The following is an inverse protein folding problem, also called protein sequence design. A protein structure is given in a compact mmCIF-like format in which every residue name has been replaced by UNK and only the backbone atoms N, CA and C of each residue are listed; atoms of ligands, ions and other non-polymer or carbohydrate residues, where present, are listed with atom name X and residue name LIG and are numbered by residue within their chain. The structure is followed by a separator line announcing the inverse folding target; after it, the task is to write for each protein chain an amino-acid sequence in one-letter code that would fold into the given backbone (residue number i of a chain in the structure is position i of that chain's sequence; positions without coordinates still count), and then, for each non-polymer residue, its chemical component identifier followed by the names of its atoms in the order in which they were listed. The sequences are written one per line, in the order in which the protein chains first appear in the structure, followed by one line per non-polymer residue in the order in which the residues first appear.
data_IF_953735393176
#
_entry.id   IF_953735393176
#
_cell.length_a   1.000
_cell.length_b   1.000
_cell.length_c   1.000
_cell.angle_alpha   90.00
_cell.angle_beta   90.00
_cell.angle_gamma   90.00
#
_symmetry.space_group_name_H-M   'P 1'
#
loop_
_entity.id
_entity.type
_entity.pdbx_description
1 polymer ?
#
# COMPACT_ATOMS: atom_id res chain seq x y z
N UNK A 1 19.29 -74.20 2.50
CA UNK A 1 17.89 -74.21 1.45
C UNK A 1 17.26 -73.05 2.55
N UNK A 2 17.58 -71.63 1.92
CA UNK A 2 16.24 -71.18 0.93
C UNK A 2 15.51 -70.53 2.28
N UNK A 3 14.79 -69.00 1.64
CA UNK A 3 15.69 -68.10 0.72
C UNK A 3 15.12 -66.81 1.08
N UNK A 4 15.98 -66.05 1.08
CA UNK A 4 15.89 -64.42 0.77
C UNK A 4 14.96 -64.11 -0.34
N UNK A 5 13.89 -63.51 0.65
CA UNK A 5 13.11 -62.84 -0.83
C UNK A 5 13.76 -61.69 -1.01
N UNK A 6 14.33 -61.86 -2.14
CA UNK A 6 15.03 -60.31 -2.46
C UNK A 6 13.33 -59.86 -3.30
N UNK A 7 13.06 -58.34 -2.67
CA UNK A 7 12.00 -57.58 -3.37
C UNK A 7 12.51 -57.36 -4.51
N UNK A 8 12.11 -56.96 -5.62
CA UNK A 8 12.43 -56.36 -6.63
C UNK A 8 12.95 -54.76 -6.78
N UNK A 9 14.39 -54.49 -6.82
CA UNK A 9 14.66 -53.26 -6.89
C UNK A 9 14.40 -52.56 -8.09
N UNK A 10 13.33 -51.40 -8.30
CA UNK A 10 13.02 -50.31 -9.24
C UNK A 10 14.08 -49.23 -8.52
N UNK A 11 14.83 -49.28 -8.82
CA UNK A 11 15.84 -47.86 -8.70
C UNK A 11 15.72 -47.05 -10.27
N UNK A 12 14.66 -45.84 -9.52
CA UNK A 12 14.69 -44.74 -10.42
C UNK A 12 16.19 -43.93 -11.07
N UNK A 13 15.98 -44.00 -11.87
CA UNK A 13 17.33 -43.48 -12.37
C UNK A 13 17.89 -41.93 -12.03
N UNK A 14 16.88 -41.17 -11.73
CA UNK A 14 17.19 -39.77 -10.66
C UNK A 14 17.45 -39.98 -9.32
N UNK A 15 17.56 -41.67 -8.53
CA UNK A 15 18.05 -41.09 -7.42
C UNK A 15 19.66 -40.75 -7.27
N UNK A 16 19.92 -39.49 -6.47
CA UNK A 16 21.56 -39.67 -6.35
C UNK A 16 22.52 -40.25 -5.17
N UNK A 17 23.30 -40.94 -5.27
CA UNK A 17 23.92 -41.66 -4.54
C UNK A 17 23.71 -41.35 -3.08
N UNK A 18 23.87 -40.30 -2.80
CA UNK A 18 23.62 -39.61 -1.35
C UNK A 18 22.11 -40.07 -0.81
N UNK A 19 21.32 -39.96 -1.44
CA UNK A 19 19.94 -40.63 -0.70
C UNK A 19 19.71 -41.91 -0.61
N UNK A 20 21.01 -43.14 -1.61
CA UNK A 20 20.62 -44.64 -1.35
C UNK A 20 21.83 -44.79 0.07
N UNK A 21 22.42 -43.84 0.14
CA UNK A 21 23.48 -44.18 1.31
C UNK A 21 22.70 -43.54 2.83
N UNK A 22 22.03 -43.19 2.75
CA UNK A 22 20.79 -42.47 4.04
C UNK A 22 19.76 -43.54 3.76
N UNK A 23 19.67 -44.46 2.80
CA UNK A 23 18.46 -45.48 3.02
C UNK A 23 19.48 -47.07 3.60
N UNK A 24 20.91 -47.01 3.34
CA UNK A 24 21.38 -48.10 4.25
C UNK A 24 22.04 -47.76 4.88
N UNK A 25 22.06 -47.14 5.84
CA UNK A 25 23.08 -45.99 7.27
C UNK A 25 21.74 -47.14 8.15
N UNK A 26 21.91 -48.01 9.15
CA UNK A 26 21.68 -48.84 9.82
C UNK A 26 20.78 -47.06 11.19
N UNK A 27 19.65 -46.76 11.44
CA UNK A 27 19.35 -46.41 12.45
C UNK A 27 20.09 -46.29 13.15
N UNK A 28 20.96 -45.49 13.98
CA UNK A 28 21.47 -45.11 15.26
C UNK A 28 21.05 -43.41 15.52
N UNK A 29 20.02 -43.46 15.62
CA UNK A 29 19.57 -42.30 16.57
C UNK A 29 18.24 -42.82 17.55
N UNK A 30 17.97 -41.28 18.26
CA UNK A 30 16.78 -41.58 19.49
C UNK A 30 15.86 -41.80 18.66
N UNK A 31 14.77 -42.75 19.72
CA UNK A 31 14.01 -43.61 18.95
C UNK A 31 12.79 -42.37 18.30
N UNK A 32 12.29 -40.97 19.36
CA UNK A 32 11.59 -40.07 18.41
C UNK A 32 11.91 -40.10 16.82
N UNK A 33 13.55 -39.68 16.78
CA UNK A 33 13.92 -39.48 15.50
C UNK A 33 13.94 -40.52 13.97
N UNK A 34 13.75 -41.71 14.79
CA UNK A 34 13.81 -43.09 13.69
C UNK A 34 12.21 -42.98 13.56
N UNK A 35 11.31 -43.11 14.65
CA UNK A 35 9.88 -43.21 14.50
C UNK A 35 9.12 -41.61 12.93
N UNK A 36 10.11 -40.34 13.31
CA UNK A 36 9.76 -39.31 12.23
C UNK A 36 10.35 -39.90 10.97
N UNK A 37 11.57 -40.57 11.07
CA UNK A 37 11.80 -41.10 9.85
C UNK A 37 10.94 -41.82 9.19
N UNK A 38 10.57 -42.69 10.07
CA UNK A 38 9.87 -44.01 9.43
C UNK A 38 8.40 -43.48 8.62
N UNK A 39 7.78 -42.86 9.41
CA UNK A 39 6.80 -41.54 8.71
C UNK A 39 6.96 -40.78 7.47
N UNK A 40 7.90 -40.05 7.57
CA UNK A 40 8.21 -39.81 6.16
C UNK A 40 8.88 -40.66 4.64
N UNK A 41 8.83 -41.86 5.05
CA UNK A 41 9.15 -42.36 4.37
C UNK A 41 8.13 -43.46 3.79
N UNK A 42 6.96 -44.00 4.85
CA UNK A 42 5.46 -44.26 4.65
C UNK A 42 5.13 -43.23 3.64
N UNK A 43 5.04 -41.90 3.90
CA UNK A 43 4.62 -40.50 3.60
C UNK A 43 5.11 -40.31 1.59
N UNK A 44 6.59 -40.60 1.71
CA UNK A 44 7.20 -40.50 0.24
C UNK A 44 7.15 -41.18 -0.55
N UNK A 45 6.89 -42.63 -0.15
CA UNK A 45 6.53 -43.93 -0.60
C UNK A 45 5.07 -44.08 -1.28
N UNK A 46 4.39 -43.25 -0.67
CA UNK A 46 2.56 -42.88 -1.13
C UNK A 46 2.51 -42.28 -2.12
N UNK A 47 3.50 -41.12 -2.06
CA UNK A 47 3.53 -39.62 -3.13
C UNK A 47 4.05 -40.23 -4.34
N UNK A 48 5.48 -41.26 -4.00
CA UNK A 48 5.93 -41.53 -5.45
C UNK A 48 5.08 -42.62 -6.11
N UNK A 49 4.16 -43.67 -5.41
CA UNK A 49 3.32 -44.35 -5.97
C UNK A 49 2.18 -43.77 -6.98
N UNK A 50 2.30 -43.05 -6.30
CA UNK A 50 0.94 -42.11 -6.98
C UNK A 50 1.15 -40.22 -7.25
N UNK A 51 2.37 -40.38 -8.06
CA UNK A 51 3.36 -39.27 -8.26
C UNK A 51 2.16 -38.22 -9.20
N UNK A 52 1.58 -38.44 -10.14
CA UNK A 52 0.47 -37.38 -10.92
C UNK A 52 -0.80 -37.15 -9.93
N UNK A 53 -1.25 -37.51 -8.99
CA UNK A 53 -2.32 -37.51 -7.83
C UNK A 53 -1.76 -36.27 -7.05
N UNK A 54 -0.49 -35.96 -7.02
CA UNK A 54 0.06 -35.43 -5.49
C UNK A 54 0.12 -34.22 -6.41
N UNK A 55 0.62 -34.16 -7.70
CA UNK A 55 0.79 -33.06 -8.48
C UNK A 55 -0.53 -32.29 -8.73
N UNK A 56 -1.25 -33.23 -8.77
CA UNK A 56 -2.85 -32.58 -9.82
C UNK A 56 -3.47 -31.58 -7.97
N UNK A 57 -2.95 -32.34 -7.30
CA UNK A 57 -3.61 -31.83 -5.68
C UNK A 57 -2.44 -30.22 -5.56
N UNK A 58 -1.52 -30.84 -5.25
CA UNK A 58 -0.84 -29.29 -5.17
C UNK A 58 -0.60 -27.85 -6.27
N UNK A 59 -1.19 -28.63 -6.92
CA UNK A 59 -1.81 -27.70 -8.14
C UNK A 59 -3.17 -27.16 -8.01
N UNK A 60 -4.36 -27.97 -7.73
CA UNK A 60 -5.31 -27.61 -7.34
C UNK A 60 -5.56 -26.83 -6.31
N UNK A 61 -4.54 -27.11 -5.45
CA UNK A 61 -4.74 -26.03 -4.07
C UNK A 61 -3.71 -24.62 -4.39
N UNK A 62 -2.86 -24.60 -4.88
CA UNK A 62 -2.21 -23.16 -5.71
C UNK A 62 -3.03 -22.98 -6.38
N UNK A 63 -3.81 -22.87 -7.30
CA UNK A 63 -4.97 -21.96 -7.90
C UNK A 63 -6.28 -21.71 -7.07
N UNK A 64 -6.29 -22.33 -6.02
CA UNK A 64 -7.35 -22.01 -4.89
C UNK A 64 -7.15 -20.78 -4.32
N UNK A 65 -5.64 -21.12 -4.25
CA UNK A 65 -4.93 -19.82 -3.26
C UNK A 65 -4.57 -18.38 -4.48
N UNK A 66 -4.31 -18.79 -5.73
CA UNK A 66 -4.19 -17.59 -6.60
C UNK A 66 -5.75 -16.78 -6.89
N UNK A 67 -6.26 -17.95 -6.95
CA UNK A 67 -7.99 -16.85 -6.93
C UNK A 67 -8.23 -16.12 -5.75
N UNK A 68 -7.40 -16.22 -4.50
CA UNK A 68 -8.12 -15.13 -3.67
C UNK A 68 -7.31 -14.15 -3.74
N UNK A 69 -5.60 -14.53 -4.05
CA UNK A 69 -5.48 -13.00 -4.84
C UNK A 69 -5.54 -11.96 -5.81
N UNK A 70 -6.40 -12.75 -6.62
CA UNK A 70 -6.93 -11.92 -7.71
C UNK A 70 -8.58 -11.07 -7.38
N UNK A 71 -9.01 -12.12 -5.98
CA UNK A 71 -10.17 -11.39 -5.49
C UNK A 71 -10.08 -10.14 -4.26
N UNK A 72 -8.80 -10.26 -4.03
CA UNK A 72 -8.00 -9.24 -2.84
C UNK A 72 -7.93 -7.96 -3.71
N UNK A 73 -8.58 -7.04 -2.87
CA UNK A 73 -8.77 -5.77 -3.44
C UNK A 73 -7.32 -5.17 -2.88
N UNK A 74 -6.81 -4.31 -3.81
CA UNK A 74 -5.60 -3.19 -3.80
C UNK A 74 -6.11 -2.43 -2.91
N UNK A 75 -5.98 -2.20 -0.97
CA UNK A 75 -5.72 -0.75 -0.33
C UNK A 75 -4.53 0.13 -0.97
N UNK A 76 -5.15 1.19 -1.22
CA UNK A 76 -3.97 2.63 -1.18
C UNK A 76 -4.52 3.39 -0.13
N UNK A 77 -4.08 3.39 1.44
CA UNK A 77 -4.51 4.16 2.57
C UNK A 77 -2.86 4.44 3.08
N UNK A 78 -2.55 5.53 2.66
CA UNK A 78 -1.33 6.36 3.82
C UNK A 78 -1.56 6.17 4.99
N UNK A 79 -2.66 5.46 5.55
CA UNK A 79 -2.83 5.42 7.20
C UNK A 79 -2.56 4.28 7.45
N UNK A 80 -1.71 3.42 6.18
CA UNK A 80 -1.25 1.93 6.57
C UNK A 80 0.32 1.75 7.20
N UNK A 81 0.62 3.14 7.05
CA UNK A 81 2.03 3.29 7.90
C UNK A 81 1.89 3.88 9.04
N UNK A 82 1.27 3.74 9.75
CA UNK A 82 0.59 3.93 11.35
C UNK A 82 0.33 2.46 11.71
N UNK A 83 1.03 2.53 13.20
CA UNK A 83 0.92 1.15 13.81
C UNK A 83 -0.64 0.70 14.00
N UNK A 84 -0.97 -0.43 14.11
CA UNK A 84 -2.03 -0.52 15.15
C UNK A 84 -2.38 0.00 16.36
N UNK A 85 -3.00 0.47 16.42
CA UNK A 85 -3.46 0.83 18.18
C UNK A 85 -2.41 2.25 18.52
N UNK A 86 -1.95 2.86 17.58
CA UNK A 86 -1.39 4.03 17.56
C UNK A 86 -2.79 5.15 18.58
N UNK A 87 -2.10 5.93 19.72
CA UNK A 87 -2.76 7.05 19.64
C UNK A 87 -3.33 8.15 18.64
N UNK A 88 -2.66 8.30 18.28
CA UNK A 88 -2.95 9.07 16.83
C UNK A 88 -3.91 8.75 16.02
N UNK A 89 -4.41 7.23 16.01
CA UNK A 89 -5.80 6.73 15.04
C UNK A 89 -6.94 7.29 15.97
N UNK A 90 -6.82 6.99 17.55
CA UNK A 90 -7.52 7.24 18.26
C UNK A 90 -8.15 8.72 18.03
N UNK A 91 -7.24 9.83 18.44
CA UNK A 91 -7.30 11.02 18.60
C UNK A 91 -8.18 11.50 16.83
N UNK A 92 -7.49 11.10 15.79
CA UNK A 92 -8.26 11.43 14.48
C UNK A 92 -9.62 10.81 14.20
N UNK A 93 -10.10 9.28 14.56
CA UNK A 93 -11.03 9.02 14.75
C UNK A 93 -12.12 9.99 15.81
N UNK A 94 -11.81 10.34 16.91
CA UNK A 94 -12.58 11.15 17.57
C UNK A 94 -12.66 12.70 17.23
N UNK A 95 -11.86 12.98 16.35
CA UNK A 95 -11.59 14.31 15.45
C UNK A 95 -12.50 14.03 14.21
N UNK A 96 -12.53 13.21 13.54
CA UNK A 96 -13.45 13.25 12.49
C UNK A 96 -15.33 12.99 12.86
N UNK A 97 -15.27 12.14 14.19
CA UNK A 97 -16.74 12.06 14.84
C UNK A 97 -17.34 13.31 14.96
N UNK A 98 -15.95 14.39 15.63
CA UNK A 98 -16.58 15.45 16.41
C UNK A 98 -17.21 16.60 15.06
N UNK A 99 -16.54 16.88 13.97
CA UNK A 99 -16.26 17.27 12.84
C UNK A 99 -17.14 16.48 11.60
N UNK A 100 -17.83 15.87 12.26
CA UNK A 100 -18.42 14.73 11.17
C UNK A 100 -18.37 14.45 9.30
N UNK A 101 -17.14 14.43 9.51
CA UNK A 101 -15.99 14.35 8.27
C UNK A 101 -15.53 12.92 8.16
N UNK A 102 -15.27 12.53 7.28
CA UNK A 102 -14.98 11.15 6.45
C UNK A 102 -13.40 11.20 5.81
N UNK A 103 -12.46 10.48 6.09
CA UNK A 103 -11.54 10.64 5.32
C UNK A 103 -10.32 11.69 5.94
N UNK A 104 -9.38 11.71 4.96
CA UNK A 104 -8.19 12.55 5.43
C UNK A 104 -7.99 13.96 4.64
N UNK A 105 -8.09 15.17 5.83
CA UNK A 105 -8.15 16.27 5.06
C UNK A 105 -6.74 16.79 3.61
N UNK A 106 -7.34 16.78 2.17
CA UNK A 106 -6.41 16.80 1.16
C UNK A 106 -6.05 18.63 1.53
N UNK A 107 -4.79 19.10 1.70
CA UNK A 107 -3.99 20.24 1.62
C UNK A 107 -3.63 20.69 -0.30
N UNK A 108 -4.56 21.53 -0.40
CA UNK A 108 -3.78 21.41 -1.70
C UNK A 108 -2.80 23.46 -1.96
N UNK A 109 -1.55 23.11 -2.53
CA UNK A 109 -0.90 24.21 -2.49
C UNK A 109 -0.49 24.44 -3.76
N UNK A 110 -0.47 25.95 -4.23
CA UNK A 110 -0.32 26.82 -5.18
C UNK A 110 1.30 27.31 -4.65
N UNK A 111 2.71 27.43 -5.07
CA UNK A 111 3.48 27.94 -4.89
C UNK A 111 4.12 28.93 -5.80
N UNK A 112 4.21 30.28 -5.46
CA UNK A 112 4.22 31.07 -6.48
C UNK A 112 5.64 32.03 -6.26
N UNK A 113 6.44 31.82 -7.36
CA UNK A 113 7.90 32.40 -6.97
C UNK A 113 8.69 33.90 -8.41
N UNK A 114 9.13 34.62 -7.66
CA UNK A 114 9.70 35.63 -8.44
C UNK A 114 10.39 35.38 -9.64
N UNK A 115 10.11 35.35 -11.12
CA UNK A 115 11.06 34.83 -12.20
C UNK A 115 12.49 35.59 -11.94
N UNK A 116 12.87 36.66 -11.63
CA UNK A 116 13.92 37.35 -11.31
C UNK A 116 14.96 37.36 -10.07
N UNK A 117 14.59 35.79 -9.78
CA UNK A 117 14.54 35.45 -7.98
C UNK A 117 14.67 36.62 -6.98
N UNK A 118 14.07 37.95 -7.49
CA UNK A 118 13.51 38.96 -6.42
C UNK A 118 12.91 38.37 -5.13
N UNK A 119 12.79 39.45 -4.77
CA UNK A 119 11.00 39.80 -3.53
C UNK A 119 9.55 39.49 -4.42
N UNK A 120 9.07 38.56 -3.62
CA UNK A 120 7.69 38.28 -4.26
C UNK A 120 6.50 39.85 -3.48
N UNK A 121 7.22 40.85 -2.66
CA UNK A 121 7.03 41.44 -1.84
C UNK A 121 6.26 42.91 -2.80
N UNK A 122 7.03 42.95 -3.93
CA UNK A 122 6.20 44.17 -4.60
C UNK A 122 5.35 44.00 -5.52
N UNK A 123 4.77 45.26 -5.67
CA UNK A 123 3.23 45.69 -6.19
C UNK A 123 3.00 44.77 -7.43
N UNK A 124 3.70 44.70 -8.46
CA UNK A 124 3.74 44.48 -9.66
C UNK A 124 3.52 42.77 -9.60
N UNK A 125 3.96 42.06 -8.51
CA UNK A 125 4.20 40.66 -8.66
C UNK A 125 3.05 39.87 -7.23
N UNK A 126 2.94 41.27 -6.23
CA UNK A 126 1.22 40.57 -5.50
C UNK A 126 0.59 41.21 -6.10
N UNK A 127 0.33 42.19 -7.55
CA UNK A 127 -1.09 41.89 -7.65
C UNK A 127 -1.15 40.78 -8.86
N UNK A 128 -0.14 39.81 -9.49
CA UNK A 128 -0.33 39.09 -10.04
C UNK A 128 -0.79 38.10 -9.66
N UNK A 129 -0.19 37.80 -8.19
CA UNK A 129 -0.21 36.83 -7.08
C UNK A 129 -2.04 36.79 -6.66
N UNK A 130 -2.32 38.24 -6.59
CA UNK A 130 -3.77 38.40 -6.39
C UNK A 130 -4.72 37.64 -7.54
N UNK A 131 -4.40 38.08 -8.77
CA UNK A 131 -4.97 37.48 -9.49
C UNK A 131 -5.03 35.80 -9.84
N UNK A 132 -4.31 35.48 -9.75
CA UNK A 132 -3.64 33.99 -9.41
C UNK A 132 -4.69 33.21 -8.34
N UNK A 133 -4.18 34.18 -7.37
CA UNK A 133 -5.44 33.22 -6.21
C UNK A 133 -6.79 33.63 -6.36
N UNK A 134 -7.25 34.83 -7.11
CA UNK A 134 -8.98 34.97 -7.68
C UNK A 134 -9.23 34.09 -8.59
N UNK A 135 -8.25 33.55 -9.34
CA UNK A 135 -8.52 32.77 -10.61
C UNK A 135 -8.60 30.69 -9.89
N UNK A 136 -7.70 30.91 -9.36
CA UNK A 136 -8.00 29.48 -8.54
C UNK A 136 -8.89 29.30 -7.37
N UNK A 137 -9.06 30.61 -6.79
CA UNK A 137 -10.91 30.05 -5.77
C UNK A 137 -11.89 30.25 -7.04
N UNK A 138 -11.83 30.70 -7.67
CA UNK A 138 -13.21 30.52 -8.62
C UNK A 138 -13.31 30.69 -9.72
N UNK A 139 -12.36 30.31 -10.84
CA UNK A 139 -12.72 29.76 -12.13
C UNK A 139 -12.26 28.55 -11.97
N UNK A 140 -11.27 27.44 -11.23
CA UNK A 140 -11.06 26.39 -11.21
C UNK A 140 -12.23 25.16 -10.21
N UNK A 141 -12.92 24.53 -11.28
CA UNK A 141 -13.83 23.07 -10.53
C UNK A 141 -13.96 22.46 -10.94
N UNK A 142 -14.21 21.98 -10.21
CA UNK A 142 -13.91 20.04 -10.15
C UNK A 142 -15.58 19.53 -10.07
N UNK A 143 -15.29 18.59 -10.62
CA UNK A 143 -16.96 17.70 -10.65
C UNK A 143 -17.51 16.79 -9.38
N UNK A 144 -18.36 17.33 -9.06
CA UNK A 144 -18.52 16.33 -7.37
C UNK A 144 -19.61 15.20 -7.78
N UNK A 145 -18.91 14.34 -7.61
CA UNK A 145 -20.38 13.14 -8.20
C UNK A 145 -21.05 12.92 -6.91
N UNK A 146 -21.02 13.73 -6.06
CA UNK A 146 -22.65 13.45 -4.74
C UNK A 146 -23.79 14.82 -5.08
N UNK A 147 -22.74 15.89 -5.60
CA UNK A 147 -24.15 17.27 -5.50
C UNK A 147 -24.10 16.74 -7.29
N UNK A 148 -23.56 16.26 -7.98
CA UNK A 148 -23.43 16.37 -9.53
C UNK A 148 -23.71 17.61 -10.43
N UNK A 149 -22.64 17.97 -9.82
CA UNK A 149 -22.45 19.53 -10.31
C UNK A 149 -20.85 20.02 -10.18
N UNK A 150 -20.37 20.98 -11.21
CA UNK A 150 -19.63 21.33 -11.21
C UNK A 150 -18.84 22.24 -10.13
N UNK A 151 -18.61 22.62 -9.25
CA UNK A 151 -17.93 23.30 -8.08
C UNK A 151 -16.92 23.63 -8.28
N UNK A 152 -16.60 25.17 -7.63
CA UNK A 152 -15.71 25.75 -7.45
C UNK A 152 -14.91 25.65 -6.36
N UNK A 153 -13.52 26.03 -5.97
CA UNK A 153 -13.05 25.75 -4.52
C UNK A 153 -13.54 26.58 -3.69
N UNK A 154 -14.04 27.57 -4.05
CA UNK A 154 -15.45 28.25 -2.37
C UNK A 154 -16.18 27.89 -2.44
N UNK A 155 -16.99 26.84 -3.27
CA UNK A 155 -17.67 25.82 -2.87
C UNK A 155 -17.79 24.37 -2.20
N UNK A 156 -16.69 23.83 -2.80
CA UNK A 156 -16.38 22.91 -2.01
C UNK A 156 -15.49 23.04 -0.85
N UNK A 157 -14.91 23.61 -0.47
CA UNK A 157 -14.13 24.11 0.59
C UNK A 157 -14.56 23.82 1.86
N UNK A 158 -14.19 23.64 2.90
CA UNK A 158 -15.05 23.02 4.28
C UNK A 158 -14.18 24.17 5.17
N UNK A 159 -12.75 24.21 5.37
CA UNK A 159 -12.11 24.66 6.44
C UNK A 159 -11.04 25.44 5.84
N UNK A 160 -10.88 26.36 6.16
CA UNK A 160 -9.03 27.46 6.07
C UNK A 160 -9.57 27.60 4.62
N UNK A 161 -10.74 28.43 4.57
CA UNK A 161 -10.95 28.65 2.56
C UNK A 161 -10.55 30.10 2.19
N UNK A 162 -10.32 30.80 3.45
CA UNK A 162 -9.52 32.21 3.58
C UNK A 162 -8.23 32.43 4.13
N UNK A 163 -7.43 31.03 4.07
CA UNK A 163 -6.07 31.21 4.34
C UNK A 163 -5.42 31.79 3.91
N UNK A 164 -5.37 32.58 2.80
CA UNK A 164 -5.17 33.22 1.71
C UNK A 164 -5.25 35.22 1.98
N UNK A 165 -6.06 35.29 3.07
CA UNK A 165 -6.74 36.85 3.36
C UNK A 165 -5.23 37.41 3.65
N UNK A 166 -4.33 37.11 4.62
CA UNK A 166 -3.45 37.49 4.46
C UNK A 166 -2.30 38.19 3.64
N UNK A 167 -2.25 37.30 2.36
CA UNK A 167 -1.78 38.05 1.32
C UNK A 167 -2.40 39.46 0.38
N UNK A 168 -4.01 39.59 0.56
CA UNK A 168 -4.72 40.66 0.07
C UNK A 168 -4.54 41.29 1.04
N UNK A 169 -4.37 41.62 2.42
CA UNK A 169 -3.65 42.63 3.42
C UNK A 169 -2.52 43.73 2.85
N UNK A 170 -1.66 42.13 2.52
CA UNK A 170 -0.06 43.07 2.23
C UNK A 170 -0.80 43.85 0.63
N UNK A 171 -1.35 43.38 -0.10
CA UNK A 171 -1.56 44.00 -1.06
C UNK A 171 -1.87 45.33 -1.04
N UNK A 172 -3.19 45.75 -0.30
CA UNK A 172 -3.61 46.92 -0.14
C UNK A 172 -2.57 47.53 1.02
N UNK A 173 -2.14 47.33 2.08
CA UNK A 173 -0.82 47.90 2.47
C UNK A 173 -0.45 48.59 1.60
N UNK A 174 0.21 47.46 0.75
CA UNK A 174 1.03 48.20 0.10
C UNK A 174 0.40 49.49 -1.10
N UNK A 175 -0.08 49.21 -1.52
CA UNK A 175 -0.96 50.27 -2.37
C UNK A 175 -1.15 51.63 -1.61
N UNK A 176 -1.26 51.84 -0.18
CA UNK A 176 -1.81 52.56 0.15
C UNK A 176 -0.19 53.35 0.82
N UNK A 177 0.74 52.72 1.01
CA UNK A 177 2.13 53.08 1.01
C UNK A 177 2.84 53.53 0.07
N UNK A 178 2.50 53.60 -1.40
CA UNK A 178 3.05 53.93 -2.49
C UNK A 178 2.43 54.72 -3.11
N UNK A 179 0.86 54.52 -2.77
CA UNK A 179 0.00 55.95 -2.87
C UNK A 179 0.12 57.31 -2.37
N UNK A 180 0.57 57.07 -1.12
CA UNK A 180 1.22 58.08 -0.08
C UNK A 180 2.66 58.71 -0.50
N UNK A 181 3.32 57.84 -1.13
CA UNK A 181 4.75 58.41 -1.76
C UNK A 181 4.79 59.13 -2.94
N UNK A 182 3.50 59.66 -4.16
CA UNK A 182 3.18 59.96 -5.49
C UNK A 182 2.88 61.54 -5.08
#
# INVERSE_FOLDING_TARGET
MDGSIARPRRQSLLIGQRSLDVYNEVDQGPRFVRWIIGKFRNWGFLIAKHAWLAIIICLIISTLAMVKILLTKQANDITGYTPYGARAKDEYLEYQRFFSSSGLPIAAYLFIVAKDEGSMSRPDYLDETIQVLNFALNNITMYDSISGKNETFNQFCQSFCQINEPVRQFYFDNERIYSIKA
#
